data_IF_300919790902
#
_entry.id   IF_300919790902
#
_cell.length_a   1.000
_cell.length_b   1.000
_cell.length_c   1.000
_cell.angle_alpha   90.00
_cell.angle_beta   90.00
_cell.angle_gamma   90.00
#
_symmetry.space_group_name_H-M   'P 1'
#
loop_
_entity.id
_entity.type
_entity.pdbx_description
1 polymer ?
#
# COMPACT_ATOMS: atom_id res chain seq x y z
N UNK A 1 -18.42 37.17 -28.35
CA UNK A 1 -18.84 36.02 -28.35
C UNK A 1 -17.72 35.26 -27.24
N UNK A 2 -18.53 35.06 -26.61
CA UNK A 2 -17.78 34.56 -25.25
C UNK A 2 -18.11 33.08 -25.37
N UNK A 3 -16.46 32.66 -25.12
CA UNK A 3 -16.24 31.19 -24.89
C UNK A 3 -16.17 31.10 -23.66
N UNK A 4 -17.72 29.81 -23.36
CA UNK A 4 -17.56 28.97 -22.45
C UNK A 4 -16.66 27.68 -22.09
N UNK A 5 -15.48 27.95 -21.16
CA UNK A 5 -14.35 27.33 -20.73
C UNK A 5 -15.04 26.45 -20.03
N UNK A 6 -15.44 25.23 -20.66
CA UNK A 6 -16.36 24.35 -19.60
C UNK A 6 -14.95 23.53 -18.78
N UNK A 7 -15.01 23.76 -17.08
CA UNK A 7 -14.03 23.47 -16.53
C UNK A 7 -14.93 21.25 -16.70
N UNK A 8 -13.72 20.91 -17.44
CA UNK A 8 -14.08 19.43 -17.24
C UNK A 8 -13.29 19.34 -15.30
N UNK A 9 -14.17 18.97 -14.90
CA UNK A 9 -13.75 18.52 -14.02
C UNK A 9 -12.63 17.48 -13.68
N UNK A 10 -11.49 16.97 -13.54
CA UNK A 10 -10.85 15.96 -13.44
C UNK A 10 -10.91 14.88 -12.48
N UNK A 11 -12.21 14.32 -12.37
CA UNK A 11 -12.60 13.72 -11.19
C UNK A 11 -11.97 11.98 -11.91
N UNK A 12 -11.02 11.71 -10.88
CA UNK A 12 -10.99 10.04 -10.72
C UNK A 12 -10.31 8.94 -11.53
N UNK A 13 -8.76 9.53 -11.89
CA UNK A 13 -7.93 8.43 -12.36
C UNK A 13 -7.30 7.93 -11.33
N UNK A 14 -7.76 8.33 -10.17
CA UNK A 14 -6.98 7.36 -8.77
C UNK A 14 -7.88 7.11 -7.73
N UNK A 15 -7.56 6.22 -7.31
CA UNK A 15 -7.98 5.40 -5.81
C UNK A 15 -7.40 6.45 -5.09
N UNK A 16 -7.88 6.93 -4.05
CA UNK A 16 -6.99 7.87 -3.11
C UNK A 16 -7.72 6.87 -1.50
N UNK A 17 -6.90 5.92 -0.83
CA UNK A 17 -7.23 4.92 0.18
C UNK A 17 -6.84 5.97 1.29
N UNK A 18 -7.48 7.18 2.46
CA UNK A 18 -7.09 7.84 3.10
C UNK A 18 -7.32 6.82 4.94
N UNK A 19 -5.84 6.88 5.50
CA UNK A 19 -5.33 6.41 6.29
C UNK A 19 -6.26 7.21 7.78
N UNK A 20 -6.98 6.32 8.84
CA UNK A 20 -8.00 7.13 9.83
C UNK A 20 -7.21 7.72 10.58
N UNK A 21 -5.56 7.64 10.95
CA UNK A 21 -4.46 8.23 11.86
C UNK A 21 -3.63 8.15 11.02
N UNK A 22 -2.49 8.58 12.28
CA UNK A 22 -1.27 8.74 11.83
C UNK A 22 0.01 7.18 11.75
N UNK A 23 -1.01 6.11 11.59
CA UNK A 23 -0.19 4.87 12.41
C UNK A 23 -1.01 3.82 10.96
N UNK A 24 -0.64 2.58 10.95
CA UNK A 24 -0.55 1.94 9.72
C UNK A 24 -1.91 0.55 10.99
N UNK A 25 -1.43 1.09 12.81
CA UNK A 25 -2.01 0.04 13.20
C UNK A 25 -2.66 -0.18 13.61
N UNK A 26 -3.81 -0.89 13.73
CA UNK A 26 -5.39 -0.69 14.13
C UNK A 26 -6.31 0.24 13.13
N UNK A 27 -5.69 0.78 12.07
CA UNK A 27 -6.64 1.56 11.07
C UNK A 27 -7.17 1.39 10.85
N UNK A 28 -7.98 2.09 9.85
CA UNK A 28 -8.89 2.20 8.59
C UNK A 28 -8.42 3.12 7.42
N UNK A 29 -8.77 2.21 6.10
CA UNK A 29 -8.45 3.06 5.21
C UNK A 29 -9.97 3.52 4.29
N UNK A 30 -10.15 4.73 4.21
CA UNK A 30 -10.95 4.86 3.82
C UNK A 30 -10.95 5.39 2.30
N UNK A 31 -12.08 4.91 1.99
CA UNK A 31 -12.79 5.35 -0.16
C UNK A 31 -13.53 6.69 0.03
N UNK A 32 -13.23 7.43 -0.07
CA UNK A 32 -14.38 8.59 -0.43
C UNK A 32 -15.49 9.23 0.44
N UNK A 33 -14.07 8.76 2.13
CA UNK A 33 -15.02 8.95 3.60
C UNK A 33 -15.58 7.98 3.86
N UNK A 34 -15.69 6.62 3.45
CA UNK A 34 -16.57 5.15 3.75
C UNK A 34 -15.45 4.46 4.02
N UNK A 35 -15.34 3.32 5.28
CA UNK A 35 -14.22 2.50 5.34
C UNK A 35 -14.22 1.10 4.54
N UNK A 36 -13.13 1.35 3.90
CA UNK A 36 -12.89 0.12 2.70
C UNK A 36 -12.10 -0.95 3.31
N UNK A 37 -10.86 -0.77 3.54
CA UNK A 37 -10.42 -1.84 4.47
C UNK A 37 -9.91 -1.59 6.06
N UNK A 38 -10.19 -2.77 6.72
CA UNK A 38 -9.64 -2.54 8.30
C UNK A 38 -8.27 -3.45 8.17
N UNK A 39 -7.60 -2.51 9.27
CA UNK A 39 -6.27 -3.08 9.69
C UNK A 39 -6.84 -3.38 11.10
N UNK A 40 -6.08 -4.73 11.53
CA UNK A 40 -6.34 -5.33 12.86
C UNK A 40 -5.00 -5.43 13.62
N UNK A 41 -4.59 -4.97 14.49
CA UNK A 41 -2.94 -5.43 14.59
C UNK A 41 -3.28 -6.34 16.38
N UNK A 42 -2.56 -7.39 16.29
CA UNK A 42 -2.57 -8.19 17.40
C UNK A 42 -1.06 -8.11 17.65
N UNK A 43 -1.56 -9.02 19.14
CA UNK A 43 0.21 -9.69 19.56
C UNK A 43 0.86 -8.48 20.70
N UNK A 44 2.19 -9.19 21.25
CA UNK A 44 3.52 -7.89 21.56
C UNK A 44 3.51 -7.63 20.08
N UNK A 45 4.14 -6.04 20.28
CA UNK A 45 4.89 -5.00 19.60
C UNK A 45 4.24 -5.45 17.90
N UNK A 46 2.67 -5.70 17.72
CA UNK A 46 2.38 -5.44 16.14
C UNK A 46 2.27 -6.88 15.77
N UNK A 47 3.04 -7.82 16.32
CA UNK A 47 3.03 -9.28 15.43
C UNK A 47 2.04 -9.40 14.43
N UNK A 48 1.15 -9.27 14.55
CA UNK A 48 -0.05 -9.95 13.60
C UNK A 48 -0.52 -8.87 13.37
N UNK A 49 -0.99 -8.50 11.81
CA UNK A 49 -1.71 -7.59 11.70
C UNK A 49 -2.41 -8.39 10.03
N UNK A 50 -4.21 -8.51 10.26
CA UNK A 50 -5.01 -8.48 9.90
C UNK A 50 -5.67 -7.55 8.88
N UNK A 51 -5.44 -8.02 7.40
CA UNK A 51 -6.43 -6.80 6.74
C UNK A 51 -6.99 -7.15 5.93
N UNK A 52 -8.89 -6.67 6.21
CA UNK A 52 -9.95 -7.29 5.56
C UNK A 52 -10.16 -6.26 4.84
N UNK A 53 -11.42 -6.55 3.40
CA UNK A 53 -12.56 -5.86 3.16
C UNK A 53 -13.29 -5.88 4.12
N UNK A 54 -13.38 -4.20 3.96
CA UNK A 54 -14.90 -3.73 4.95
C UNK A 54 -16.40 -4.18 4.47
N UNK A 55 -16.40 -4.16 3.23
CA UNK A 55 -17.52 -4.14 2.19
C UNK A 55 -18.06 -6.03 2.24
N UNK A 56 -16.96 -6.86 1.71
CA UNK A 56 -17.32 -7.91 1.89
C UNK A 56 -16.89 -9.02 3.20
N UNK A 57 -15.93 -8.09 4.23
CA UNK A 57 -15.27 -9.26 4.93
C UNK A 57 -14.27 -9.94 4.60
N UNK A 58 -14.15 -10.61 3.23
CA UNK A 58 -13.01 -11.42 3.36
C UNK A 58 -11.75 -11.09 3.42
N UNK A 59 -10.57 -11.52 4.47
CA UNK A 59 -9.42 -11.33 4.46
C UNK A 59 -8.78 -11.52 3.68
N UNK A 60 -7.77 -10.34 3.19
CA UNK A 60 -7.03 -9.97 2.07
C UNK A 60 -5.49 -10.61 2.30
N UNK A 61 -4.74 -10.53 3.55
CA UNK A 61 -4.03 -10.78 3.71
C UNK A 61 -3.58 -10.84 5.42
N UNK A 62 -2.53 -11.82 5.89
CA UNK A 62 -2.03 -11.85 7.11
C UNK A 62 -0.48 -11.26 7.41
N UNK A 63 -0.42 -10.18 7.93
CA UNK A 63 1.17 -9.93 8.40
C UNK A 63 1.40 -10.40 9.11
N UNK A 64 2.54 -11.10 9.63
CA UNK A 64 3.67 -11.63 10.65
C UNK A 64 5.10 -11.39 11.16
N UNK A 65 4.61 -10.54 12.05
CA UNK A 65 5.74 -9.77 11.89
C UNK A 65 6.49 -10.88 12.86
N UNK A 66 8.16 -10.78 12.88
CA UNK A 66 8.75 -11.74 13.89
C UNK A 66 10.35 -10.52 14.39
N UNK A 67 10.53 -11.05 15.40
CA UNK A 67 11.47 -10.34 16.35
C UNK A 67 13.05 -11.15 15.50
N UNK A 68 13.02 -12.14 15.28
CA UNK A 68 13.73 -12.89 14.84
C UNK A 68 14.21 -13.73 13.25
N UNK A 69 13.51 -13.29 12.53
CA UNK A 69 13.10 -13.87 11.43
C UNK A 69 12.44 -12.92 10.29
N UNK A 70 12.80 -12.87 9.10
CA UNK A 70 12.09 -11.71 8.38
C UNK A 70 10.38 -11.84 8.25
N UNK A 71 10.11 -10.76 8.38
CA UNK A 71 8.45 -10.57 8.41
C UNK A 71 7.88 -11.01 7.50
N UNK A 72 6.68 -11.44 7.42
CA UNK A 72 5.69 -12.58 6.48
C UNK A 72 4.30 -12.07 5.97
N UNK A 73 4.22 -12.30 4.63
CA UNK A 73 3.00 -11.77 4.27
C UNK A 73 2.16 -12.66 4.10
N UNK A 74 1.26 -13.20 4.11
CA UNK A 74 0.68 -14.33 4.16
C UNK A 74 -0.75 -13.72 2.92
N UNK A 75 -1.03 -14.00 1.95
CA UNK A 75 -2.51 -14.36 1.03
C UNK A 75 -3.62 -14.72 1.02
N UNK A 76 -4.23 -14.52 1.19
CA UNK A 76 -5.83 -15.54 1.26
C UNK A 76 -5.58 -16.42 -0.01
N UNK A 77 -5.96 -17.67 0.64
CA UNK A 77 -6.38 -18.95 -0.55
C UNK A 77 -6.93 -18.06 -2.19
N UNK A 78 -7.83 -17.51 -1.99
CA UNK A 78 -8.65 -16.91 -3.02
C UNK A 78 -7.59 -15.48 -3.99
N UNK A 79 -6.39 -15.77 -3.40
CA UNK A 79 -5.18 -14.98 -4.38
C UNK A 79 -4.30 -16.29 -4.51
N UNK A 80 -4.38 -17.15 -4.50
CA UNK A 80 -3.97 -18.31 -4.73
C UNK A 80 -2.74 -19.00 -3.78
N UNK A 81 -3.11 -18.58 -2.15
CA UNK A 81 -2.07 -18.77 -0.83
C UNK A 81 -0.71 -18.81 -1.38
N UNK A 82 -0.24 -17.77 -2.33
CA UNK A 82 0.71 -17.51 -2.35
C UNK A 82 1.53 -17.04 -1.79
N UNK A 83 2.53 -17.84 -1.12
CA UNK A 83 3.25 -17.56 -0.12
C UNK A 83 4.36 -16.51 -0.55
N UNK A 84 4.54 -16.46 -1.73
CA UNK A 84 6.08 -15.89 -2.77
C UNK A 84 5.91 -14.74 -3.38
N UNK A 85 4.51 -14.03 -3.48
CA UNK A 85 4.26 -12.98 -4.02
C UNK A 85 5.25 -11.40 -3.83
N UNK A 86 6.11 -12.01 -2.94
CA UNK A 86 6.74 -10.66 -2.23
C UNK A 86 8.22 -11.22 -1.94
N UNK A 87 9.05 -10.58 -2.75
CA UNK A 87 10.46 -11.11 -2.73
C UNK A 87 11.32 -9.85 -2.44
N UNK A 88 12.34 -9.62 -1.98
CA UNK A 88 13.89 -8.97 -2.21
C UNK A 88 14.13 -9.10 -3.49
N UNK A 89 14.66 -8.40 -3.69
CA UNK A 89 15.02 -8.38 -5.40
C UNK A 89 16.38 -6.93 -5.71
N UNK A 90 17.44 -6.95 -6.29
CA UNK A 90 18.26 -6.50 -6.13
C UNK A 90 18.40 -5.63 -7.70
N UNK A 91 17.93 -4.62 -7.61
CA UNK A 91 18.04 -3.42 -9.03
C UNK A 91 19.82 -3.42 -9.33
N UNK A 92 19.59 -3.11 -10.74
CA UNK A 92 20.81 -2.93 -10.99
C UNK A 92 21.62 -1.66 -10.81
N UNK A 93 20.89 -0.42 -10.14
CA UNK A 93 22.08 0.22 -9.52
C UNK A 93 22.05 -0.07 -7.92
N UNK A 94 21.91 -1.60 -7.71
CA UNK A 94 22.25 -2.23 -6.45
C UNK A 94 21.71 -2.09 -5.07
N UNK A 95 20.40 -1.62 -5.12
CA UNK A 95 19.11 -1.34 -4.10
C UNK A 95 18.99 -2.36 -3.77
N UNK A 96 18.35 -3.33 -2.82
CA UNK A 96 17.75 -4.21 -2.75
C UNK A 96 16.33 -3.57 -2.53
N UNK A 97 14.94 -3.82 -2.91
CA UNK A 97 13.70 -3.44 -3.29
C UNK A 97 12.98 -4.99 -2.53
N UNK A 98 11.91 -4.37 -2.09
CA UNK A 98 10.81 -5.72 -2.46
C UNK A 98 9.68 -5.46 -3.69
N UNK A 99 10.30 -6.51 -4.36
CA UNK A 99 9.35 -6.77 -5.47
C UNK A 99 7.92 -7.66 -5.36
N UNK A 100 6.56 -7.16 -6.19
CA UNK A 100 5.50 -8.16 -6.18
C UNK A 100 5.67 -8.08 -7.43
N UNK A 101 5.40 -9.22 -7.75
CA UNK A 101 5.01 -10.37 -8.94
C UNK A 101 3.58 -10.80 -8.77
N UNK A 102 2.65 -10.38 -10.02
CA UNK A 102 1.28 -10.23 -9.61
C UNK A 102 0.70 -10.90 -11.45
N UNK A 103 -0.39 -10.89 -11.63
CA UNK A 103 -0.52 -11.80 -13.02
C UNK A 103 -0.59 -10.15 -13.53
N UNK A 104 -0.67 -9.04 -13.49
CA UNK A 104 -0.78 -7.66 -14.24
C UNK A 104 0.76 -7.13 -14.40
N UNK A 105 1.52 -7.98 -13.69
CA UNK A 105 2.93 -7.77 -14.37
C UNK A 105 3.74 -7.88 -12.49
N UNK A 106 4.81 -7.36 -12.70
CA UNK A 106 6.15 -7.04 -11.67
C UNK A 106 6.11 -5.64 -11.65
N UNK A 107 6.49 -5.43 -10.07
CA UNK A 107 6.46 -4.18 -9.16
C UNK A 107 7.00 -4.37 -8.20
N UNK A 108 7.64 -3.10 -7.86
CA UNK A 108 8.78 -2.83 -6.70
C UNK A 108 8.49 -1.41 -6.10
N UNK A 109 8.46 -1.56 -4.68
CA UNK A 109 8.56 -0.79 -4.57
C UNK A 109 10.23 0.04 -3.86
N UNK A 110 10.33 1.31 -3.90
CA UNK A 110 11.18 1.86 -3.45
C UNK A 110 10.64 3.64 -2.86
N UNK A 111 11.83 3.77 -1.97
CA UNK A 111 12.26 5.16 -1.21
C UNK A 111 12.19 6.59 -2.58
N UNK A 112 10.62 7.20 -2.30
CA UNK A 112 10.49 8.52 -3.51
C UNK A 112 11.10 10.16 -2.84
N UNK A 113 11.79 10.53 -3.18
CA UNK A 113 12.35 12.27 -2.51
C UNK A 113 11.03 13.00 -2.45
N UNK A 114 9.84 12.96 -3.16
CA UNK A 114 8.21 13.34 -3.02
C UNK A 114 7.40 12.64 -2.05
N UNK A 115 7.13 11.83 -1.90
CA UNK A 115 6.21 10.18 -1.68
C UNK A 115 6.46 9.52 -0.24
N UNK A 116 8.18 9.73 -0.12
CA UNK A 116 8.87 9.00 0.50
C UNK A 116 8.44 7.11 0.58
N UNK A 117 7.69 7.03 0.30
CA UNK A 117 7.14 5.32 -0.48
C UNK A 117 6.60 5.37 -1.83
N UNK A 118 7.21 4.53 -2.53
CA UNK A 118 5.81 4.62 -3.70
C UNK A 118 6.32 3.52 -5.08
N UNK A 119 5.72 2.83 -5.68
CA UNK A 119 5.23 1.93 -5.89
C UNK A 119 5.40 1.93 -7.21
N UNK A 120 6.49 1.08 -7.88
CA UNK A 120 6.78 1.34 -9.43
C UNK A 120 6.68 0.03 -10.46
N UNK A 121 6.16 0.34 -11.47
CA UNK A 121 6.38 -0.74 -12.47
C UNK A 121 7.70 -1.36 -13.36
N UNK A 122 7.91 -2.36 -12.94
CA UNK A 122 9.68 -3.20 -13.86
C UNK A 122 9.39 -2.28 -15.23
N UNK A 123 7.88 -1.77 -16.45
CA UNK A 123 7.94 -1.70 -17.38
C UNK A 123 8.16 -0.03 -17.29
N UNK A 124 7.92 0.50 -16.03
CA UNK A 124 7.74 1.85 -16.07
C UNK A 124 8.69 2.16 -14.77
N UNK A 125 9.55 2.70 -15.17
CA UNK A 125 10.29 2.74 -13.71
C UNK A 125 10.83 4.49 -13.28
N UNK A 126 9.84 4.66 -13.67
CA UNK A 126 10.00 6.48 -13.83
C UNK A 126 8.64 7.26 -13.30
N UNK A 127 7.54 6.34 -13.88
CA UNK A 127 6.39 6.94 -13.17
C UNK A 127 5.53 5.96 -12.01
N UNK A 128 5.92 6.77 -10.64
CA UNK A 128 5.47 5.54 -9.54
C UNK A 128 3.45 5.24 -9.96
N UNK A 129 2.76 4.17 -10.08
CA UNK A 129 1.50 3.05 -9.84
C UNK A 129 1.09 3.36 -8.63
N UNK A 130 1.60 3.39 -7.65
CA UNK A 130 0.83 3.59 -6.30
C UNK A 130 2.05 4.59 -5.15
N UNK A 131 1.65 5.58 -4.84
CA UNK A 131 2.24 6.44 -3.79
C UNK A 131 1.58 6.80 -2.51
N UNK A 132 2.99 7.39 -1.70
CA UNK A 132 2.23 7.66 -0.13
C UNK A 132 2.05 9.10 -0.23
N UNK A 133 0.71 9.85 -0.10
CA UNK A 133 0.50 11.38 -0.02
C UNK A 133 0.19 11.66 1.12
N UNK A 134 1.12 12.72 1.79
CA UNK A 134 0.70 13.56 2.77
C UNK A 134 -0.66 14.29 3.08
N UNK A 135 -1.94 13.97 3.90
CA UNK A 135 -2.95 14.38 4.09
C UNK A 135 -2.73 15.54 5.06
N UNK A 136 -3.29 17.08 4.74
CA UNK A 136 -2.92 17.93 5.85
C UNK A 136 -4.06 17.98 6.72
N UNK A 137 -4.72 17.28 6.84
CA UNK A 137 -5.77 17.24 7.56
C UNK A 137 -5.67 16.84 9.17
N UNK A 138 -5.97 17.48 10.07
CA UNK A 138 -5.69 17.45 11.41
C UNK A 138 -5.55 16.31 11.80
N UNK A 139 -6.56 15.06 11.77
CA UNK A 139 -6.77 13.82 11.96
C UNK A 139 -6.44 12.40 11.25
N UNK A 140 -5.88 12.94 9.71
CA UNK A 140 -5.40 11.82 8.62
C UNK A 140 -3.87 11.99 8.51
N UNK A 141 -2.82 11.56 8.60
CA UNK A 141 -1.79 11.93 8.30
C UNK A 141 -1.17 11.63 6.77
N UNK A 142 -1.84 11.02 5.75
CA UNK A 142 -1.52 10.33 5.08
C UNK A 142 -2.55 9.56 4.27
N UNK A 143 -2.64 9.12 2.84
CA UNK A 143 -3.33 8.57 2.06
C UNK A 143 -2.03 7.40 0.74
N UNK A 144 -2.59 6.43 0.47
CA UNK A 144 -2.39 5.52 -0.59
C UNK A 144 -3.20 6.04 -1.81
N UNK A 145 -2.51 6.45 -2.80
CA UNK A 145 -2.86 6.48 -4.26
C UNK A 145 -2.38 5.60 -4.68
N UNK A 146 -3.33 4.57 -5.19
CA UNK A 146 -3.60 3.99 -6.48
C UNK A 146 -3.82 4.58 -7.83
N UNK A 147 -3.14 4.48 -8.93
CA UNK A 147 -3.42 4.75 -10.25
C UNK A 147 -5.03 3.70 -10.45
N UNK A 148 -5.86 4.06 -10.99
CA UNK A 148 -7.22 3.24 -11.67
C UNK A 148 -6.67 2.23 -12.32
N UNK A 149 -5.79 2.02 -13.07
CA UNK A 149 -5.11 0.94 -13.91
C UNK A 149 -4.66 0.01 -13.80
N UNK A 150 -4.34 -0.02 -12.42
CA UNK A 150 -3.32 -0.80 -11.10
C UNK A 150 -4.59 -1.37 -9.75
N UNK A 151 -6.09 -0.89 -9.82
CA UNK A 151 -6.67 -1.06 -8.82
C UNK A 151 -6.83 -2.64 -8.47
N UNK A 152 -6.71 -3.76 -9.56
CA UNK A 152 -6.50 -4.87 -10.09
C UNK A 152 -5.59 -5.39 -8.65
N UNK A 153 -4.07 -4.79 -8.37
CA UNK A 153 -3.70 -5.44 -7.71
C UNK A 153 -2.99 -4.50 -6.20
N UNK A 154 -4.73 -4.41 -5.65
CA UNK A 154 -4.54 -3.38 -4.93
C UNK A 154 -4.40 -3.83 -3.52
N UNK A 155 -4.93 -5.63 -3.53
CA UNK A 155 -5.21 -6.74 -2.58
C UNK A 155 -3.52 -6.69 -2.43
N UNK A 156 -2.41 -6.63 -2.98
CA UNK A 156 -0.96 -7.14 -3.02
C UNK A 156 -0.28 -5.82 -2.55
N UNK A 157 -0.84 -4.43 -3.08
CA UNK A 157 -0.18 -3.32 -2.64
C UNK A 157 -0.85 -2.73 -1.02
N UNK A 158 -1.63 -3.02 -0.59
CA UNK A 158 -2.09 -2.69 1.10
C UNK A 158 -1.40 -3.29 1.39
N UNK A 159 -1.36 -5.12 1.55
CA UNK A 159 -0.43 -5.86 2.92
C UNK A 159 1.58 -5.20 2.44
N UNK A 160 1.20 -4.98 1.65
CA UNK A 160 2.77 -5.03 1.01
C UNK A 160 3.33 -2.98 1.98
N UNK A 161 2.76 -2.24 1.33
CA UNK A 161 2.75 -0.75 1.96
C UNK A 161 2.84 -0.95 3.57
N UNK A 162 1.67 -1.61 4.14
CA UNK A 162 1.53 -1.94 5.80
C UNK A 162 2.59 -2.20 6.30
N UNK A 163 2.95 -3.51 5.65
CA UNK A 163 4.82 -4.06 5.96
C UNK A 163 5.88 -2.94 6.11
N UNK A 164 5.83 -2.49 4.85
CA UNK A 164 7.21 -1.48 4.78
C UNK A 164 7.01 -0.04 5.30
N UNK A 165 5.86 0.66 5.38
CA UNK A 165 5.47 1.69 6.22
C UNK A 165 5.99 1.50 8.12
N UNK A 166 5.79 0.29 8.39
CA UNK A 166 5.98 -0.20 9.64
C UNK A 166 7.31 -0.61 9.87
N UNK A 167 8.28 -1.33 9.12
CA UNK A 167 9.77 -1.45 8.90
C UNK A 167 10.26 0.20 8.89
N UNK A 168 10.06 1.06 8.05
CA UNK A 168 10.83 2.29 8.19
C UNK A 168 10.40 2.91 9.60
N UNK A 169 8.98 2.66 9.88
CA UNK A 169 9.00 3.79 11.55
C UNK A 169 9.64 2.59 12.60
N UNK A 170 9.85 1.50 12.85
CA UNK A 170 10.84 1.03 13.18
C UNK A 170 12.18 1.46 12.97
N UNK A 171 12.76 1.61 12.52
CA UNK A 171 14.02 1.54 11.87
C UNK A 171 14.76 3.35 12.07
N UNK A 172 13.45 3.75 12.25
CA UNK A 172 13.71 5.51 12.86
C UNK A 172 13.23 5.71 14.00
N UNK A 173 13.35 4.76 14.74
CA UNK A 173 13.28 4.82 15.82
C UNK A 173 14.19 3.97 17.05
N UNK A 174 15.12 3.49 16.75
CA UNK A 174 16.49 2.87 17.26
C UNK A 174 17.66 3.76 16.79
#
# INVERSE_FOLDING_TARGET
MESTTTLVNPESHITRLVFSKDSTLNANLLENGQIRYKLSTTGRNAQHTRILDAITGTELALIQRRIFKRDKIVFNAHQGGRRDVVKEHKLDDGFTVQMISTEAGDFYWKMHPIHRLALFSVSDPIHPVVYRESVSEPKFSFALVVKREYESIINYVIPTFVKLEEQMKSLARS
#
